data_IF_774378899202
#
_entry.id   IF_774378899202
#
_cell.length_a   1.000
_cell.length_b   1.000
_cell.length_c   1.000
_cell.angle_alpha   90.00
_cell.angle_beta   90.00
_cell.angle_gamma   90.00
#
_symmetry.space_group_name_H-M   'P 1'
#
loop_
_entity.id
_entity.type
_entity.pdbx_description
1 polymer ?
#
# COMPACT_ATOMS: atom_id res chain seq x y z
N UNK A 1 22.40 -10.91 35.00
CA UNK A 1 21.90 -11.84 33.88
C UNK A 1 20.56 -11.66 34.00
N UNK A 2 20.06 -10.94 32.42
CA UNK A 2 18.53 -11.03 32.31
C UNK A 2 18.67 -12.52 31.67
N UNK A 3 17.56 -13.06 32.62
CA UNK A 3 17.08 -14.40 32.14
C UNK A 3 16.48 -14.12 30.69
N UNK A 4 17.07 -14.81 29.44
CA UNK A 4 16.44 -14.68 28.39
C UNK A 4 14.96 -15.62 27.92
N UNK A 5 13.95 -14.67 28.47
CA UNK A 5 12.79 -15.63 28.39
C UNK A 5 12.96 -15.95 26.67
N UNK A 6 12.62 -16.71 26.57
CA UNK A 6 11.97 -17.67 25.03
C UNK A 6 11.49 -17.31 24.36
N UNK A 7 11.71 -16.36 23.04
CA UNK A 7 10.47 -16.42 22.48
C UNK A 7 10.14 -16.86 21.30
N UNK A 8 9.17 -17.24 21.66
CA UNK A 8 8.49 -18.28 20.52
C UNK A 8 8.43 -18.02 18.66
N UNK A 9 8.35 -16.53 18.54
CA UNK A 9 8.82 -16.03 17.28
C UNK A 9 9.78 -14.78 17.44
N UNK A 10 10.40 -14.77 16.22
CA UNK A 10 11.92 -14.08 15.89
C UNK A 10 10.94 -12.50 15.69
N UNK A 11 9.38 -12.55 14.71
CA UNK A 11 9.20 -11.14 14.35
C UNK A 11 7.08 -11.84 14.37
N UNK A 12 6.81 -11.04 14.89
CA UNK A 12 5.10 -10.67 14.86
C UNK A 12 5.14 -9.38 14.00
N UNK A 13 4.24 -9.68 12.63
CA UNK A 13 3.18 -9.06 12.14
C UNK A 13 1.92 -8.73 12.35
N UNK A 14 1.98 -7.16 13.14
CA UNK A 14 0.41 -7.03 13.11
C UNK A 14 -0.12 -5.85 12.07
N UNK A 15 -1.73 -6.50 11.65
CA UNK A 15 -2.19 -5.55 10.97
C UNK A 15 -3.29 -5.14 11.03
N UNK A 16 -4.38 -3.97 10.84
CA UNK A 16 -5.66 -3.43 10.49
C UNK A 16 -6.36 -4.17 9.86
N UNK A 17 -5.84 -4.80 9.00
CA UNK A 17 -6.96 -5.61 7.76
C UNK A 17 -6.15 -6.64 7.02
N UNK A 18 -6.98 -7.79 6.58
CA UNK A 18 -6.12 -8.75 6.24
C UNK A 18 -6.82 -9.26 5.06
N UNK A 19 -6.85 -10.50 4.10
CA UNK A 19 -7.72 -10.99 3.42
C UNK A 19 -8.93 -11.69 4.08
N UNK A 20 -9.64 -11.66 3.59
CA UNK A 20 -10.15 -11.23 2.25
C UNK A 20 -11.17 -9.77 1.94
N UNK A 21 -10.70 -9.11 2.81
CA UNK A 21 -10.32 -8.05 2.72
C UNK A 21 -9.36 -6.94 2.11
N UNK A 22 -9.47 -6.78 1.03
CA UNK A 22 -8.51 -6.45 -0.57
C UNK A 22 -7.91 -5.04 -0.19
N UNK A 23 -7.41 -4.80 0.91
CA UNK A 23 -6.89 -2.93 0.64
C UNK A 23 -5.42 -3.43 1.10
N UNK A 24 -4.76 -1.97 0.62
CA UNK A 24 -3.07 -2.13 0.86
C UNK A 24 -2.50 -2.77 1.94
N UNK A 25 -2.76 -2.04 3.35
CA UNK A 25 -2.77 -3.03 4.29
C UNK A 25 -2.78 -3.98 4.29
N UNK A 26 -3.38 -4.88 3.93
CA UNK A 26 -3.90 -5.98 3.93
C UNK A 26 -2.72 -7.28 2.97
N UNK A 27 -2.34 -6.43 1.90
CA UNK A 27 -1.43 -7.07 0.87
C UNK A 27 -0.29 -6.93 1.76
N UNK A 28 0.60 -5.70 1.95
CA UNK A 28 1.65 -5.27 2.54
C UNK A 28 1.61 -6.23 3.53
N UNK A 29 1.00 -6.52 4.58
CA UNK A 29 1.33 -7.12 5.65
C UNK A 29 1.33 -8.56 5.46
N UNK A 30 0.67 -8.80 4.65
CA UNK A 30 0.31 -10.03 4.44
C UNK A 30 1.80 -10.78 3.73
N UNK A 31 2.40 -10.02 2.85
CA UNK A 31 3.38 -10.14 1.75
C UNK A 31 4.73 -9.98 3.11
N UNK A 32 4.81 -9.27 3.40
CA UNK A 32 5.72 -8.81 4.30
C UNK A 32 5.72 -10.53 5.38
N UNK A 33 4.99 -10.71 6.06
CA UNK A 33 4.52 -12.20 7.04
C UNK A 33 5.05 -13.13 6.14
N UNK A 34 4.88 -13.54 5.15
CA UNK A 34 5.07 -14.50 4.03
C UNK A 34 6.67 -14.50 3.62
N UNK A 35 7.08 -13.36 2.92
CA UNK A 35 8.25 -12.87 3.01
C UNK A 35 9.56 -12.94 4.08
N UNK A 36 8.96 -12.26 5.11
CA UNK A 36 10.00 -12.90 6.20
C UNK A 36 10.28 -14.28 6.57
N UNK A 37 9.21 -15.27 6.80
CA UNK A 37 9.41 -16.42 6.44
C UNK A 37 10.16 -17.49 5.48
N UNK A 38 9.70 -16.76 4.67
CA UNK A 38 10.68 -17.46 3.33
C UNK A 38 12.14 -17.21 3.53
N UNK A 39 12.42 -15.60 4.09
CA UNK A 39 13.85 -15.42 4.51
C UNK A 39 13.93 -16.20 5.64
N UNK A 40 13.55 -17.33 6.65
CA UNK A 40 13.62 -18.22 7.30
C UNK A 40 13.50 -17.58 8.91
N UNK A 41 12.72 -16.99 8.66
CA UNK A 41 12.68 -16.50 10.48
C UNK A 41 10.88 -16.78 10.83
N UNK A 42 11.10 -17.21 12.18
CA UNK A 42 10.06 -17.49 13.04
C UNK A 42 8.76 -16.25 13.05
N UNK A 43 7.80 -16.50 12.03
CA UNK A 43 6.71 -15.37 11.91
C UNK A 43 5.54 -15.78 12.40
N UNK A 44 4.62 -14.78 13.64
CA UNK A 44 3.67 -14.41 13.53
C UNK A 44 2.97 -13.81 13.10
N UNK A 45 1.82 -13.53 12.06
CA UNK A 45 1.16 -13.03 11.44
C UNK A 45 -0.47 -12.61 12.10
N UNK A 46 -0.91 -11.59 12.89
CA UNK A 46 -1.88 -11.59 13.76
C UNK A 46 -2.85 -10.26 12.81
N UNK A 47 -3.84 -10.84 12.28
CA UNK A 47 -5.00 -10.48 11.77
C UNK A 47 -6.31 -10.37 12.54
N UNK A 48 -7.09 -9.42 12.11
CA UNK A 48 -8.46 -9.11 12.74
C UNK A 48 -9.05 -9.77 12.63
N UNK A 49 -9.96 -10.40 13.75
CA UNK A 49 -11.13 -11.17 13.85
C UNK A 49 -12.50 -9.84 13.28
N UNK A 50 -13.39 -10.37 13.09
CA UNK A 50 -14.39 -9.72 13.14
C UNK A 50 -15.75 -10.74 13.14
N UNK A 51 -16.88 -10.34 14.20
CA UNK A 51 -18.28 -11.41 13.98
C UNK A 51 -18.95 -11.46 12.88
N UNK A 52 -19.38 -12.33 12.61
CA UNK A 52 -19.99 -12.57 11.29
C UNK A 52 -21.46 -11.59 10.79
N UNK A 53 -21.88 -10.78 12.10
CA UNK A 53 -22.64 -9.55 11.58
C UNK A 53 -21.98 -8.54 11.28
N UNK A 54 -20.21 -7.95 10.81
CA UNK A 54 -19.40 -7.24 10.26
C UNK A 54 -18.79 -7.67 9.35
N UNK A 55 -18.67 -9.03 8.81
CA UNK A 55 -18.17 -9.53 7.94
C UNK A 55 -18.87 -8.83 6.62
N UNK A 56 -20.25 -8.92 6.29
CA UNK A 56 -20.41 -8.71 4.65
C UNK A 56 -20.20 -7.16 4.91
N UNK A 57 -20.16 -6.05 5.70
CA UNK A 57 -19.64 -5.00 5.21
C UNK A 57 -17.97 -4.51 4.55
N UNK A 58 -17.29 -5.75 5.09
CA UNK A 58 -15.96 -5.53 4.01
C UNK A 58 -16.04 -6.99 2.99
N UNK A 59 -16.54 -7.77 3.46
CA UNK A 59 -15.72 -8.90 2.19
C UNK A 59 -17.74 -9.40 1.20
N UNK A 60 -16.63 -9.35 0.15
CA UNK A 60 -17.85 -9.28 -0.69
C UNK A 60 -18.59 -10.77 -1.03
N UNK A 61 -18.82 -11.60 -0.18
CA UNK A 61 -19.76 -12.59 -0.08
C UNK A 61 -19.18 -13.75 0.41
N UNK A 62 -17.93 -13.51 1.01
CA UNK A 62 -16.83 -14.40 2.21
C UNK A 62 -17.27 -14.55 3.35
N UNK A 63 -17.59 -15.02 4.22
CA UNK A 63 -18.17 -14.85 5.42
C UNK A 63 -17.46 -16.59 6.23
N UNK A 64 -17.37 -16.37 7.84
CA UNK A 64 -16.41 -17.52 8.17
C UNK A 64 -17.69 -17.26 9.68
N UNK A 65 -17.53 -18.38 10.34
CA UNK A 65 -18.39 -18.60 11.22
C UNK A 65 -17.45 -18.74 12.44
N UNK A 66 -16.47 -19.02 12.41
CA UNK A 66 -15.37 -19.12 13.72
C UNK A 66 -13.91 -18.34 13.08
N UNK A 67 -13.08 -17.95 14.53
CA UNK A 67 -11.84 -17.24 14.20
C UNK A 67 -11.09 -18.39 13.63
N UNK A 68 -11.18 -19.64 13.80
CA UNK A 68 -10.10 -20.84 13.20
C UNK A 68 -10.81 -21.24 11.65
N UNK A 69 -12.14 -20.58 11.25
CA UNK A 69 -12.30 -20.89 10.13
C UNK A 69 -11.66 -19.68 8.85
N UNK A 70 -11.86 -18.63 9.65
CA UNK A 70 -10.89 -17.34 8.68
C UNK A 70 -9.39 -17.86 8.41
N UNK A 71 -8.54 -17.91 9.70
CA UNK A 71 -7.11 -18.34 9.35
C UNK A 71 -6.76 -19.95 8.75
N UNK A 72 -8.08 -20.77 8.46
CA UNK A 72 -8.06 -21.79 7.40
C UNK A 72 -8.17 -21.32 6.05
N UNK A 73 -9.32 -20.83 6.19
CA UNK A 73 -9.30 -20.64 4.35
C UNK A 73 -7.94 -19.06 4.08
N UNK A 74 -7.48 -18.63 5.07
CA UNK A 74 -6.17 -17.46 5.27
C UNK A 74 -4.95 -18.34 3.91
N UNK A 75 -4.98 -19.42 5.52
CA UNK A 75 -3.92 -20.70 5.34
C UNK A 75 -3.64 -20.79 3.39
N UNK A 76 -4.90 -21.37 3.15
CA UNK A 76 -5.37 -21.69 1.85
C UNK A 76 -4.91 -20.89 0.48
N UNK A 77 -5.34 -19.63 1.01
CA UNK A 77 -5.43 -17.91 0.05
C UNK A 77 -3.68 -17.99 -0.07
N UNK A 78 -3.02 -17.81 0.88
CA UNK A 78 -1.47 -18.06 0.63
C UNK A 78 -0.64 -18.84 0.16
N UNK A 79 -1.05 -19.91 0.36
CA UNK A 79 -1.00 -21.29 -0.89
C UNK A 79 -0.94 -20.70 -2.26
N UNK A 80 -2.70 -20.98 -2.39
CA UNK A 80 -3.22 -19.93 -3.67
C UNK A 80 -2.17 -19.02 -4.53
N UNK A 81 -1.87 -18.17 -3.72
CA UNK A 81 -1.41 -16.85 -4.03
C UNK A 81 0.37 -17.34 -4.37
N UNK A 82 0.46 -18.49 -4.42
CA UNK A 82 2.08 -18.95 -4.48
C UNK A 82 3.09 -18.63 -3.90
N UNK A 83 2.68 -18.31 -2.32
CA UNK A 83 3.89 -17.97 -1.62
C UNK A 83 3.93 -19.75 -0.77
N UNK A 84 4.83 -20.27 -1.26
CA UNK A 84 5.21 -21.51 -0.07
C UNK A 84 5.11 -21.44 1.22
N UNK A 85 5.65 -20.56 1.76
CA UNK A 85 5.81 -20.75 3.19
C UNK A 85 4.54 -19.44 3.99
N UNK A 86 4.36 -20.42 4.76
CA UNK A 86 3.03 -19.90 5.60
C UNK A 86 2.98 -19.37 6.82
N UNK A 87 3.07 -18.44 7.28
CA UNK A 87 3.32 -18.01 8.31
C UNK A 87 2.42 -18.49 10.00
N UNK A 88 2.92 -18.67 11.23
CA UNK A 88 1.77 -18.97 12.00
C UNK A 88 0.59 -17.80 12.40
N UNK A 89 -0.34 -17.78 11.85
CA UNK A 89 -1.31 -17.49 11.93
C UNK A 89 -1.91 -17.10 13.80
N UNK A 90 -2.43 -15.82 14.02
CA UNK A 90 -3.34 -15.33 14.79
C UNK A 90 -4.10 -14.58 14.82
N UNK A 91 -4.85 -13.89 15.77
CA UNK A 91 -5.83 -12.76 15.68
C UNK A 91 -6.35 -12.08 16.85
N UNK A 92 -6.54 -11.03 16.69
CA UNK A 92 -7.27 -10.27 17.54
C UNK A 92 -8.78 -9.85 17.41
N UNK A 93 -9.43 -9.33 18.35
CA UNK A 93 -10.89 -8.88 18.14
C UNK A 93 -11.02 -7.33 17.35
N UNK A 94 -11.42 -7.72 16.38
CA UNK A 94 -11.65 -6.32 15.77
C UNK A 94 -13.53 -6.08 15.68
N UNK A 95 -14.06 -5.08 15.21
CA UNK A 95 -15.33 -4.33 14.94
C UNK A 95 -14.80 -3.92 13.26
N UNK A 96 -15.85 -3.90 12.52
CA UNK A 96 -16.28 -3.35 11.48
C UNK A 96 -17.02 -2.07 11.45
N UNK A 97 -16.86 -0.93 11.38
CA UNK A 97 -16.97 0.44 11.51
C UNK A 97 -17.51 0.72 10.15
N UNK A 98 -19.34 0.84 9.99
CA UNK A 98 -19.13 1.34 8.80
C UNK A 98 -19.30 2.92 8.54
N UNK A 99 -19.04 4.05 9.92
CA UNK A 99 -18.75 5.54 9.53
C UNK A 99 -17.36 5.33 9.41
N UNK A 100 -16.42 4.58 10.07
CA UNK A 100 -15.16 4.52 9.94
C UNK A 100 -14.45 4.05 8.74
N UNK A 101 -15.27 3.49 7.80
CA UNK A 101 -14.82 2.66 7.49
C UNK A 101 -13.58 1.85 7.27
N UNK A 102 -13.54 1.27 8.24
CA UNK A 102 -12.23 0.55 9.16
C UNK A 102 -12.76 -0.72 9.95
N UNK A 103 -11.90 -1.93 10.14
CA UNK A 103 -11.82 -2.67 11.17
C UNK A 103 -11.11 -1.66 12.64
N UNK A 104 -11.71 -1.24 13.46
CA UNK A 104 -11.34 -1.28 14.38
C UNK A 104 -10.95 -2.32 15.77
N UNK A 105 -10.15 -2.25 16.50
CA UNK A 105 -9.04 -3.24 17.53
C UNK A 105 -10.37 -2.65 18.45
N UNK A 106 -10.98 -4.07 19.28
CA UNK A 106 -12.07 -4.61 20.42
C UNK A 106 -10.75 -4.76 21.95
N UNK A 107 -9.29 -4.96 21.54
CA UNK A 107 -8.63 -5.40 22.51
C UNK A 107 -7.09 -5.24 22.52
N UNK A 108 -6.45 -5.40 23.23
CA UNK A 108 -5.17 -4.70 23.02
C UNK A 108 -3.98 -5.95 22.40
N UNK A 109 -3.92 -5.40 21.00
CA UNK A 109 -2.89 -6.15 20.14
C UNK A 109 -1.96 -7.06 20.12
N UNK A 110 -1.02 -6.13 21.39
CA UNK A 110 0.18 -6.56 21.86
C UNK A 110 -0.01 -7.99 23.03
N UNK A 111 -1.09 -8.08 23.35
CA UNK A 111 -1.61 -9.17 24.50
C UNK A 111 -2.00 -10.17 23.67
N UNK A 112 -2.70 -9.75 22.65
CA UNK A 112 -3.23 -11.04 21.61
C UNK A 112 -2.26 -11.52 20.86
N UNK A 113 -1.44 -10.80 20.48
CA UNK A 113 -0.33 -11.30 19.45
C UNK A 113 1.14 -12.27 20.65
N UNK A 114 1.29 -13.52 20.11
CA UNK A 114 2.40 -14.44 20.84
C UNK A 114 3.72 -13.51 20.97
N UNK A 115 4.43 -13.92 22.40
CA UNK A 115 5.32 -13.35 22.57
C UNK A 115 6.52 -13.19 21.25
N UNK A 116 7.69 -12.04 20.64
CA UNK A 116 8.47 -12.26 19.35
C UNK A 116 9.26 -11.27 20.03
N UNK A 117 10.33 -11.41 19.54
CA UNK A 117 11.38 -10.42 19.64
C UNK A 117 11.52 -9.51 18.58
N UNK A 118 10.65 -8.98 17.78
CA UNK A 118 10.17 -7.81 16.97
C UNK A 118 8.94 -8.14 16.61
N UNK A 119 8.19 -6.19 16.87
CA UNK A 119 7.00 -6.48 16.52
C UNK A 119 6.71 -5.59 15.65
N UNK A 120 6.03 -5.64 14.25
CA UNK A 120 6.16 -4.98 12.97
C UNK A 120 4.39 -4.42 13.11
N UNK A 121 3.96 -3.02 13.14
CA UNK A 121 2.39 -3.40 12.88
C UNK A 121 2.33 -2.13 12.05
N UNK A 122 1.39 -2.53 10.80
CA UNK A 122 0.85 -2.00 9.88
C UNK A 122 -0.22 -1.47 10.07
N UNK A 123 0.00 0.14 9.47
CA UNK A 123 -0.68 1.33 10.21
C UNK A 123 -0.92 1.40 11.76
N UNK A 124 -0.01 1.86 12.54
CA UNK A 124 0.21 1.71 14.03
C UNK A 124 -0.70 3.21 14.22
N UNK A 125 -0.84 3.92 13.79
CA UNK A 125 -1.74 5.04 14.20
C UNK A 125 -3.55 4.44 14.54
N UNK A 126 -3.95 3.63 14.02
CA UNK A 126 -5.17 2.94 13.42
C UNK A 126 -5.10 1.29 14.40
N UNK A 127 -4.12 0.52 14.39
CA UNK A 127 -3.81 -0.49 15.11
C UNK A 127 -3.67 -0.30 16.47
N UNK A 128 -3.67 0.62 17.32
CA UNK A 128 -3.31 1.50 18.51
C UNK A 128 -4.81 1.90 19.08
N UNK A 129 -5.66 2.22 18.48
CA UNK A 129 -6.74 2.90 18.68
C UNK A 129 -7.82 2.00 20.00
N UNK A 130 -7.36 1.05 20.70
CA UNK A 130 -7.93 0.55 21.84
C UNK A 130 -7.32 1.23 22.70
N UNK A 131 -8.06 1.94 23.84
CA UNK A 131 -7.84 2.63 24.60
C UNK A 131 -7.05 2.03 25.56
N UNK A 132 -7.19 0.66 26.18
CA UNK A 132 -6.44 -0.45 26.74
C UNK A 132 -5.02 -0.68 26.00
N UNK A 133 -4.53 -0.22 25.01
CA UNK A 133 -3.20 -0.42 24.09
C UNK A 133 -2.29 -0.54 24.95
N UNK A 134 -1.29 -1.62 25.07
CA UNK A 134 -0.01 -1.89 26.21
C UNK A 134 0.29 -0.35 25.04
N UNK A 135 1.61 0.46 26.33
CA UNK A 135 2.37 1.63 25.67
C UNK A 135 3.94 0.34 25.44
N UNK A 136 4.36 1.25 24.22
CA UNK A 136 5.89 0.76 24.13
C UNK A 136 6.73 0.38 25.15
N UNK A 137 6.68 1.24 26.07
CA UNK A 137 7.70 0.71 26.90
C UNK A 137 7.11 -0.43 28.38
N UNK A 138 6.59 -0.93 28.32
CA UNK A 138 6.04 -2.27 28.33
C UNK A 138 5.96 -3.67 27.98
N UNK A 139 5.75 -3.45 26.75
CA UNK A 139 5.96 -4.30 25.61
C UNK A 139 6.95 -4.92 25.44
N UNK A 140 7.44 -6.36 25.98
CA UNK A 140 8.59 -7.26 25.97
C UNK A 140 9.07 -8.20 24.50
N UNK A 141 9.01 -6.55 23.97
CA UNK A 141 10.02 -6.97 22.36
C UNK A 141 10.99 -5.87 22.43
N UNK A 142 11.97 -6.41 22.11
CA UNK A 142 13.28 -5.87 21.50
C UNK A 142 13.06 -4.54 21.02
N UNK A 143 12.42 -4.45 19.44
CA UNK A 143 11.78 -3.57 18.73
C UNK A 143 10.69 -3.41 18.60
N UNK A 144 9.60 -2.39 18.26
CA UNK A 144 8.72 -2.35 18.04
C UNK A 144 8.65 -1.20 16.59
N UNK A 145 8.00 -1.72 15.83
CA UNK A 145 8.05 -1.06 14.30
C UNK A 145 7.02 -0.59 13.63
N UNK A 146 6.57 0.72 13.19
CA UNK A 146 5.00 1.30 12.75
C UNK A 146 5.75 1.25 11.25
N UNK A 147 4.78 0.45 10.38
CA UNK A 147 5.33 0.93 9.15
C UNK A 147 3.49 1.40 8.64
N UNK A 148 3.90 2.97 8.30
CA UNK A 148 2.60 3.91 8.08
C UNK A 148 2.52 3.95 6.95
N UNK A 149 1.44 3.78 6.34
CA UNK A 149 1.12 3.92 5.16
C UNK A 149 0.03 4.50 4.41
N UNK A 150 -1.29 5.50 5.78
CA UNK A 150 -2.29 5.78 5.40
C UNK A 150 -2.07 7.42 5.92
N UNK A 151 -2.43 8.45 5.21
CA UNK A 151 -3.14 9.46 5.17
C UNK A 151 -4.04 9.54 5.74
N UNK A 152 -5.12 9.92 7.26
CA UNK A 152 -6.11 9.12 7.56
C UNK A 152 -6.38 11.50 7.94
N UNK A 153 -6.00 11.96 7.81
CA UNK A 153 -5.98 13.26 7.87
C UNK A 153 -6.21 14.12 6.41
N UNK A 154 -5.05 13.65 5.75
CA UNK A 154 -5.98 13.88 3.82
C UNK A 154 -7.35 12.98 3.45
N UNK A 155 -7.37 12.05 3.72
CA UNK A 155 -8.63 11.20 3.90
C UNK A 155 -9.74 12.05 4.09
N UNK A 156 -9.83 12.51 5.30
CA UNK A 156 -11.11 13.33 6.18
C UNK A 156 -11.11 14.23 5.42
N UNK A 157 -10.12 15.39 5.09
CA UNK A 157 -10.28 17.10 4.01
C UNK A 157 -10.86 16.33 2.88
N UNK A 158 -10.75 15.31 2.27
CA UNK A 158 -11.03 15.45 1.13
C UNK A 158 -12.59 14.95 0.99
N UNK A 159 -12.66 13.76 1.82
CA UNK A 159 -14.48 13.30 2.03
C UNK A 159 -14.72 14.00 2.91
N UNK A 160 -14.40 15.44 3.74
CA UNK A 160 -15.41 15.57 4.87
C UNK A 160 -16.10 16.52 4.83
N UNK A 161 -17.11 17.27 5.12
CA UNK A 161 -17.98 18.42 4.80
C UNK A 161 -17.20 19.46 5.32
N UNK A 162 -17.50 20.49 5.40
CA UNK A 162 -16.24 22.02 6.13
C UNK A 162 -15.84 21.72 7.55
N UNK A 163 -16.74 20.95 8.58
CA UNK A 163 -15.92 20.57 9.80
C UNK A 163 -14.90 19.51 9.70
N UNK A 164 -14.83 18.69 8.38
CA UNK A 164 -13.28 18.24 8.46
C UNK A 164 -12.45 19.00 8.36
N UNK A 165 -11.97 20.14 8.21
CA UNK A 165 -10.69 20.98 8.22
C UNK A 165 -10.52 21.24 9.46
N UNK A 166 -11.44 21.43 10.71
CA UNK A 166 -11.21 21.22 12.12
C UNK A 166 -11.16 20.52 12.40
N UNK A 167 -11.61 19.34 12.10
CA UNK A 167 -11.40 18.06 12.72
C UNK A 167 -9.94 16.89 12.35
N UNK A 168 -9.88 17.74 11.30
CA UNK A 168 -8.25 16.75 10.42
C UNK A 168 -6.84 16.89 11.22
N UNK A 169 -7.00 17.79 11.47
CA UNK A 169 -5.44 18.76 12.38
C UNK A 169 -6.32 17.52 13.90
N UNK A 170 -7.11 17.59 14.87
CA UNK A 170 -6.95 16.57 16.07
C UNK A 170 -6.88 15.50 15.35
N UNK A 171 -7.23 14.96 14.54
CA UNK A 171 -7.09 13.01 13.73
C UNK A 171 -5.89 12.91 13.80
N UNK A 172 -5.00 13.65 13.23
CA UNK A 172 -3.69 14.01 13.02
C UNK A 172 -2.61 13.96 14.56
N UNK A 173 -3.04 14.51 15.20
CA UNK A 173 -2.31 14.84 16.48
C UNK A 173 -2.81 13.36 17.40
N UNK A 174 -4.21 12.51 17.45
CA UNK A 174 -4.20 11.74 18.09
C UNK A 174 -3.43 10.68 17.66
N UNK A 175 -3.33 10.25 16.23
CA UNK A 175 -2.28 9.26 15.53
C UNK A 175 -1.10 9.50 15.60
N UNK A 176 -0.19 10.65 15.94
CA UNK A 176 1.03 11.10 16.18
C UNK A 176 1.30 10.97 17.72
N UNK A 177 0.52 11.02 18.36
CA UNK A 177 0.28 9.87 19.85
C UNK A 177 0.32 8.62 19.90
N UNK A 178 -0.74 8.00 19.17
CA UNK A 178 -0.67 7.00 19.12
C UNK A 178 0.77 6.08 18.68
N UNK A 179 1.14 6.60 17.70
CA UNK A 179 2.50 5.90 17.00
C UNK A 179 3.39 6.12 18.24
N UNK A 180 3.89 7.40 18.78
CA UNK A 180 4.87 7.74 19.65
C UNK A 180 4.65 6.84 21.05
N UNK A 181 3.62 6.63 21.22
CA UNK A 181 3.27 5.79 22.43
C UNK A 181 3.40 4.32 22.37
N UNK A 182 3.71 3.89 21.23
CA UNK A 182 3.32 2.86 20.42
C UNK A 182 4.36 2.02 19.94
N UNK A 183 5.14 2.96 19.02
CA UNK A 183 6.79 2.04 18.23
C UNK A 183 7.99 3.10 18.70
N UNK A 184 8.74 2.02 18.49
CA UNK A 184 10.38 2.76 19.27
C UNK A 184 10.63 3.57 17.66
N UNK A 185 10.66 3.43 16.02
CA UNK A 185 10.65 4.18 15.32
C UNK A 185 9.30 3.55 14.02
N UNK A 186 8.88 4.71 13.31
CA UNK A 186 8.66 4.43 12.16
C UNK A 186 9.13 4.57 10.84
N UNK A 187 8.46 3.55 9.71
CA UNK A 187 8.61 2.92 8.30
C UNK A 187 7.70 3.97 7.52
N UNK A 188 7.82 5.05 7.22
CA UNK A 188 6.61 5.53 6.33
C UNK A 188 6.90 4.84 4.89
N UNK A 189 5.95 4.50 4.01
CA UNK A 189 6.91 4.26 2.84
C UNK A 189 6.72 5.32 1.93
N UNK A 190 6.34 6.89 2.29
CA UNK A 190 6.77 8.10 0.92
C UNK A 190 6.97 9.11 1.96
N UNK A 191 7.38 9.99 1.69
CA UNK A 191 7.17 11.37 2.33
C UNK A 191 6.13 11.72 2.58
N UNK A 192 4.99 11.46 1.83
CA UNK A 192 3.84 12.17 2.18
C UNK A 192 3.08 11.74 3.61
N UNK A 193 3.54 10.55 4.38
CA UNK A 193 3.38 10.52 5.71
C UNK A 193 4.29 10.58 6.86
N UNK A 194 5.02 11.78 6.36
CA UNK A 194 6.21 12.73 7.39
C UNK A 194 4.81 13.38 8.16
N UNK A 195 3.94 14.23 7.70
CA UNK A 195 2.79 14.86 8.48
C UNK A 195 2.48 13.77 9.60
N UNK A 196 2.41 12.38 9.82
CA UNK A 196 2.03 12.16 10.83
C UNK A 196 3.20 11.35 11.62
N UNK A 197 4.26 11.06 10.98
CA UNK A 197 5.33 10.76 11.79
C UNK A 197 6.42 11.98 12.77
N UNK A 198 5.87 13.04 11.95
CA UNK A 198 7.15 14.14 12.54
C UNK A 198 7.17 14.25 14.11
N UNK A 199 8.24 14.59 14.66
CA UNK A 199 8.91 14.16 16.04
C UNK A 199 8.84 13.00 16.40
N UNK A 200 8.78 11.96 16.02
CA UNK A 200 9.04 10.62 16.23
C UNK A 200 10.48 9.53 15.55
N UNK A 201 11.34 8.80 16.01
CA UNK A 201 11.87 8.05 15.17
C UNK A 201 11.67 7.93 13.93
N UNK A 202 12.26 8.43 12.79
CA UNK A 202 11.99 7.24 11.31
C UNK A 202 13.37 6.72 10.80
N UNK A 203 12.94 6.25 9.88
CA UNK A 203 13.97 5.19 9.48
C UNK A 203 13.17 4.55 7.70
N UNK A 204 13.69 5.22 7.12
CA UNK A 204 13.93 4.70 5.67
C UNK A 204 14.29 3.67 4.71
N UNK A 205 13.41 3.10 4.22
CA UNK A 205 13.82 1.63 3.82
C UNK A 205 12.37 1.35 2.80
N UNK A 206 12.98 0.88 1.74
CA UNK A 206 11.49 -0.03 0.41
C UNK A 206 11.07 -0.99 1.39
N UNK A 207 10.23 -0.99 1.74
CA UNK A 207 9.82 -2.18 2.52
C UNK A 207 8.46 -2.30 2.04
N UNK A 208 8.22 -1.86 0.52
CA UNK A 208 6.99 -2.00 -0.60
C UNK A 208 7.28 -2.83 -1.52
N UNK A 209 6.54 -4.28 -1.91
CA UNK A 209 7.17 -4.60 -3.05
C UNK A 209 6.00 -5.17 -4.21
N UNK A 210 5.80 -5.97 -5.49
CA UNK A 210 5.19 -5.40 -6.25
C UNK A 210 5.41 -6.74 -6.63
N UNK A 211 3.95 -7.70 -7.60
CA UNK A 211 3.71 -8.81 -7.91
C UNK A 211 4.71 -9.54 -8.80
N UNK A 212 5.72 -10.85 -8.69
CA UNK A 212 6.44 -11.12 -10.13
C UNK A 212 5.99 -11.21 -11.24
N UNK A 213 4.65 -11.63 -11.46
CA UNK A 213 4.23 -11.28 -12.68
C UNK A 213 4.27 -9.96 -13.73
N UNK A 214 4.45 -8.50 -12.97
CA UNK A 214 4.75 -7.55 -13.48
C UNK A 214 6.09 -7.80 -14.10
N UNK A 215 7.03 -8.43 -13.64
CA UNK A 215 8.16 -8.05 -13.60
C UNK A 215 8.64 -9.35 -15.55
N UNK A 216 7.39 -10.02 -15.21
CA UNK A 216 7.66 -11.26 -16.66
C UNK A 216 6.51 -10.73 -18.00
N UNK A 217 6.36 -9.20 -18.08
CA UNK A 217 5.51 -8.62 -19.16
C UNK A 217 6.57 -8.14 -20.17
N UNK A 218 6.38 -8.48 -21.24
CA UNK A 218 7.03 -8.20 -22.41
C UNK A 218 7.61 -6.75 -22.78
N UNK A 219 8.74 -6.62 -22.84
CA UNK A 219 9.41 -5.12 -23.02
C UNK A 219 8.62 -4.39 -24.31
N UNK A 220 8.70 -3.00 -24.03
CA UNK A 220 7.79 -2.20 -25.01
C UNK A 220 8.79 -2.07 -26.50
N UNK A 221 8.26 -2.90 -27.37
CA UNK A 221 8.69 -2.45 -28.61
C UNK A 221 9.18 -0.90 -29.08
N UNK A 222 9.87 -0.59 -29.97
CA UNK A 222 9.94 1.15 -30.25
C UNK A 222 9.39 1.49 -30.85
N UNK A 223 8.67 2.30 -30.70
CA UNK A 223 7.61 3.34 -30.99
C UNK A 223 6.11 2.49 -30.87
N UNK A 224 5.83 1.95 -29.91
CA UNK A 224 4.86 0.88 -29.97
C UNK A 224 4.53 0.98 -28.58
N UNK A 225 2.75 0.88 -28.30
CA UNK A 225 1.97 0.71 -27.07
C UNK A 225 1.62 2.71 -26.89
N UNK A 226 0.43 1.86 -25.91
CA UNK A 226 -0.55 2.67 -25.90
C UNK A 226 -0.53 3.35 -24.22
N UNK A 227 -1.52 4.63 -24.13
CA UNK A 227 -1.14 5.46 -22.34
C UNK A 227 -1.97 4.27 -21.93
N UNK A 228 -1.88 4.32 -21.05
CA UNK A 228 -2.95 3.82 -19.60
C UNK A 228 -3.25 3.96 -18.15
N UNK A 229 -4.45 4.73 -17.57
CA UNK A 229 -4.88 4.60 -16.20
C UNK A 229 -5.41 3.06 -15.55
N UNK A 230 -4.77 2.52 -14.31
CA UNK A 230 -5.21 1.35 -13.70
C UNK A 230 -5.66 2.17 -12.16
N UNK A 231 -6.77 1.75 -11.94
CA UNK A 231 -7.38 2.20 -10.41
C UNK A 231 -8.59 2.59 -10.08
N UNK A 232 -8.85 2.57 -8.91
CA UNK A 232 -10.57 3.02 -8.71
C UNK A 232 -11.02 4.08 -9.00
N UNK A 233 -12.31 3.99 -9.88
CA UNK A 233 -13.14 5.00 -10.64
C UNK A 233 -13.48 6.25 -9.51
N UNK A 234 -12.58 6.91 -8.60
CA UNK A 234 -13.31 8.16 -7.95
C UNK A 234 -12.44 9.30 -8.63
N UNK A 235 -12.93 10.28 -8.16
CA UNK A 235 -12.18 11.88 -8.80
C UNK A 235 -11.00 12.32 -7.84
N UNK A 236 -10.97 11.73 -6.66
CA UNK A 236 -9.71 11.84 -6.14
C UNK A 236 -8.25 11.55 -6.88
N UNK A 237 -8.59 10.28 -7.80
CA UNK A 237 -7.57 9.59 -8.06
C UNK A 237 -7.03 10.83 -9.69
N UNK A 238 -7.71 12.03 -9.84
CA UNK A 238 -7.11 12.55 -11.03
C UNK A 238 -7.92 12.66 -12.27
N UNK A 239 -9.22 11.60 -12.28
CA UNK A 239 -9.75 11.07 -13.57
C UNK A 239 -9.99 12.07 -14.72
N UNK A 240 -10.28 13.21 -13.85
CA UNK A 240 -10.74 14.77 -14.61
C UNK A 240 -9.82 15.05 -15.74
N UNK A 241 -8.54 15.01 -15.17
CA UNK A 241 -7.54 15.19 -15.75
C UNK A 241 -6.71 14.56 -16.55
N UNK A 242 -7.32 12.82 -16.38
CA UNK A 242 -7.25 11.75 -17.39
C UNK A 242 -7.79 11.78 -18.82
N UNK A 243 -9.14 12.56 -18.57
CA UNK A 243 -10.05 12.60 -19.51
C UNK A 243 -9.45 14.47 -20.73
N UNK A 244 -9.41 15.86 -19.66
CA UNK A 244 -8.45 16.74 -20.29
C UNK A 244 -7.42 16.41 -20.78
N UNK A 245 -6.59 15.86 -20.74
CA UNK A 245 -5.09 15.54 -21.18
C UNK A 245 -5.66 14.58 -22.80
N UNK A 246 -6.54 13.57 -22.68
CA UNK A 246 -6.68 12.56 -23.62
C UNK A 246 -7.21 13.51 -24.25
N UNK A 247 -8.68 14.50 -24.44
CA UNK A 247 -9.07 15.22 -24.79
C UNK A 247 -7.81 16.51 -25.77
N UNK A 248 -7.34 17.40 -25.05
CA UNK A 248 -5.86 18.07 -25.31
C UNK A 248 -4.60 17.55 -26.79
N UNK A 249 -5.04 16.28 -26.12
CA UNK A 249 -3.35 15.52 -27.38
C UNK A 249 -4.26 14.81 -28.34
N UNK A 250 -5.47 14.46 -28.04
CA UNK A 250 -6.74 13.65 -28.92
C UNK A 250 -5.88 12.30 -29.17
N UNK A 251 -5.60 11.66 -28.22
CA UNK A 251 -4.58 10.62 -27.66
C UNK A 251 -5.74 9.79 -26.89
N UNK A 252 -6.00 8.13 -27.53
CA UNK A 252 -6.58 7.23 -27.16
C UNK A 252 -5.76 6.54 -25.78
N UNK A 253 -6.33 6.69 -24.81
CA UNK A 253 -6.27 6.32 -23.56
C UNK A 253 -7.60 5.22 -23.11
N UNK A 254 -6.49 4.28 -22.35
CA UNK A 254 -7.24 3.28 -21.72
C UNK A 254 -7.28 3.04 -20.24
N UNK A 255 -8.29 2.96 -20.00
CA UNK A 255 -8.89 2.88 -18.47
C UNK A 255 -8.93 1.65 -18.19
N UNK A 256 -8.49 1.34 -16.98
CA UNK A 256 -8.60 -0.11 -16.28
C UNK A 256 -9.14 0.59 -15.16
N UNK A 257 -9.85 -0.37 -14.73
CA UNK A 257 -11.01 -0.06 -13.06
C UNK A 257 -12.40 0.00 -13.08
N UNK A 258 -13.22 -0.08 -11.93
CA UNK A 258 -14.27 0.25 -11.33
C UNK A 258 -14.07 1.00 -10.22
N UNK A 259 -15.10 1.51 -9.94
CA UNK A 259 -15.48 3.01 -8.95
C UNK A 259 -16.99 3.80 -9.07
N UNK A 260 -17.13 4.13 -7.73
CA UNK A 260 -18.86 4.82 -7.76
C UNK A 260 -19.20 5.98 -8.86
N UNK A 261 -17.69 6.45 -8.86
CA UNK A 261 -17.73 7.79 -10.17
C UNK A 261 -17.83 7.48 -11.00
N UNK A 262 -17.87 6.00 -12.02
CA UNK A 262 -16.97 5.63 -13.16
C UNK A 262 -18.44 6.08 -14.29
N UNK A 263 -19.81 5.77 -13.59
CA UNK A 263 -20.73 6.73 -14.91
C UNK A 263 -20.31 8.24 -14.84
N UNK A 264 -19.89 8.84 -14.17
CA UNK A 264 -20.10 10.26 -14.14
C UNK A 264 -18.42 10.70 -15.25
N UNK A 265 -17.43 10.35 -14.67
CA UNK A 265 -16.20 10.29 -15.30
C UNK A 265 -17.01 9.56 -17.24
N UNK A 266 -17.17 8.65 -17.17
CA UNK A 266 -17.51 8.17 -19.13
C UNK A 266 -18.51 9.02 -19.07
N UNK A 267 -19.63 9.79 -18.39
CA UNK A 267 -20.29 11.16 -18.90
C UNK A 267 -19.75 12.02 -19.22
N UNK A 268 -18.45 12.44 -18.45
CA UNK A 268 -17.66 14.01 -19.13
C UNK A 268 -16.47 13.29 -20.19
N UNK A 269 -16.37 12.21 -20.42
CA UNK A 269 -15.47 11.87 -21.58
C UNK A 269 -16.11 11.91 -22.58
N UNK A 270 -17.40 11.39 -22.52
CA UNK A 270 -18.39 11.76 -23.98
C UNK A 270 -18.60 13.03 -24.32
N UNK A 271 -18.85 13.96 -23.58
CA UNK A 271 -19.37 15.09 -23.43
C UNK A 271 -18.30 16.19 -24.08
N UNK A 272 -16.55 16.09 -23.33
CA UNK A 272 -15.55 16.57 -24.02
C UNK A 272 -15.39 15.74 -25.38
N UNK A 273 -16.08 14.83 -26.13
CA UNK A 273 -15.29 14.07 -26.94
C UNK A 273 -14.10 13.58 -26.94
N UNK A 274 -13.65 13.07 -25.86
CA UNK A 274 -12.04 12.65 -25.31
C UNK A 274 -11.96 11.51 -25.65
N UNK A 275 -10.82 11.06 -26.30
CA UNK A 275 -10.74 9.35 -26.88
C UNK A 275 -10.52 8.83 -25.64
N UNK A 276 -11.55 8.34 -24.68
CA UNK A 276 -10.83 7.68 -23.68
C UNK A 276 -11.93 6.72 -23.46
N UNK A 277 -11.12 5.23 -23.38
CA UNK A 277 -12.07 3.76 -23.31
C UNK A 277 -12.16 3.28 -21.71
N UNK A 278 -12.78 3.15 -21.38
CA UNK A 278 -13.00 2.29 -20.47
C UNK A 278 -13.17 0.57 -20.30
N UNK A 279 -12.25 0.05 -19.69
CA UNK A 279 -12.05 -1.42 -20.19
C UNK A 279 -13.05 -2.17 -19.15
N UNK A 280 -13.17 -1.64 -17.91
CA UNK A 280 -13.54 -2.20 -16.47
C UNK A 280 -12.62 -2.47 -15.46
N UNK A 281 -12.63 -3.65 -14.52
CA UNK A 281 -12.26 -4.03 -13.66
C UNK A 281 -10.86 -5.50 -14.20
N UNK A 282 -9.74 -5.66 -13.78
CA UNK A 282 -9.08 -7.00 -14.02
C UNK A 282 -8.37 -6.91 -12.72
N UNK A 283 -8.51 -8.20 -12.46
CA UNK A 283 -7.45 -9.09 -11.49
C UNK A 283 -5.91 -9.52 -11.97
N UNK A 284 -5.84 -9.52 -13.19
CA UNK A 284 -4.41 -9.80 -13.67
C UNK A 284 -3.85 -8.70 -14.78
N UNK A 285 -3.74 -7.01 -14.30
CA UNK A 285 -4.01 -6.40 -15.41
C UNK A 285 -2.35 -6.93 -16.23
N UNK A 286 -1.14 -7.78 -15.60
CA UNK A 286 -0.03 -7.54 -16.19
C UNK A 286 -0.41 -8.13 -17.40
N UNK A 287 -1.42 -8.95 -17.41
CA UNK A 287 -1.44 -9.37 -18.85
C UNK A 287 -1.68 -8.83 -19.80
N UNK A 288 -2.14 -7.49 -19.60
CA UNK A 288 -3.02 -6.76 -20.86
C UNK A 288 -1.58 -5.53 -20.97
N UNK A 289 -0.78 -5.36 -19.98
CA UNK A 289 0.07 -4.23 -19.90
C UNK A 289 0.85 -4.11 -21.44
N UNK A 290 1.67 -5.39 -21.91
CA UNK A 290 2.34 -5.69 -22.64
C UNK A 290 1.70 -4.93 -24.17
N UNK A 291 0.62 -4.18 -23.91
CA UNK A 291 -0.09 -2.93 -24.98
C UNK A 291 0.18 -1.89 -24.81
N UNK A 292 0.88 -1.50 -23.68
CA UNK A 292 0.68 0.07 -22.94
C UNK A 292 2.28 -0.13 -22.68
N UNK A 293 2.40 1.63 -23.46
CA UNK A 293 4.16 2.13 -23.30
C UNK A 293 3.98 2.87 -21.83
N UNK A 294 3.06 4.08 -21.67
CA UNK A 294 3.14 4.73 -20.28
C UNK A 294 1.46 4.64 -19.62
N UNK A 295 2.17 4.80 -18.42
CA UNK A 295 1.12 4.27 -17.10
C UNK A 295 1.32 6.17 -17.00
N UNK A 296 -0.64 6.44 -16.93
CA UNK A 296 -0.87 8.04 -16.64
C UNK A 296 -1.24 7.92 -15.25
N UNK A 297 -0.54 8.73 -13.76
CA UNK A 297 -1.22 8.35 -12.89
C UNK A 297 -1.12 10.06 -12.35
N UNK A 298 -2.80 11.26 -12.16
CA UNK A 298 -3.10 12.33 -12.13
C UNK A 298 -3.29 12.09 -10.61
N UNK A 299 -2.86 11.13 -9.89
CA UNK A 299 -3.24 11.35 -8.02
C UNK A 299 -2.38 11.91 -7.82
N UNK A 300 -3.02 12.80 -7.10
CA UNK A 300 -2.21 13.85 -5.64
C UNK A 300 -2.99 12.94 -4.61
N UNK A 301 -3.92 12.45 -4.44
CA UNK A 301 -4.29 11.07 -2.94
C UNK A 301 -3.48 10.12 -2.54
N UNK A 302 -2.62 10.09 -2.85
CA UNK A 302 -1.85 8.65 -2.77
C UNK A 302 -1.25 9.01 -1.69
N UNK A 303 -0.27 7.90 -0.57
CA UNK A 303 0.63 8.17 0.26
C UNK A 303 1.92 7.52 -0.83
N UNK A 304 1.44 6.20 -0.99
CA UNK A 304 2.38 5.25 -1.65
C UNK A 304 1.54 4.98 -3.39
N UNK A 305 2.14 4.81 -4.51
CA UNK A 305 1.08 4.32 -5.39
C UNK A 305 1.56 2.90 -5.88
N UNK A 306 1.01 2.16 -5.30
CA UNK A 306 1.73 0.71 -5.60
C UNK A 306 1.06 0.50 -7.28
N UNK A 307 0.15 0.89 -8.09
CA UNK A 307 -0.01 0.77 -9.79
C UNK A 307 1.28 1.18 -10.07
N UNK A 308 2.07 2.51 -10.03
CA UNK A 308 2.79 3.41 -10.16
C UNK A 308 4.07 2.41 -9.97
N UNK A 309 4.48 1.51 -8.95
CA UNK A 309 5.66 0.96 -8.75
C UNK A 309 5.58 -0.09 -10.13
N UNK A 310 4.54 -0.93 -10.01
CA UNK A 310 4.15 -1.64 -10.78
C UNK A 310 3.79 -1.57 -12.20
N UNK A 311 3.65 -0.64 -12.60
CA UNK A 311 4.52 -0.01 -13.98
C UNK A 311 5.75 0.04 -14.16
N UNK A 312 6.37 0.71 -13.07
CA UNK A 312 7.84 0.91 -13.34
C UNK A 312 8.36 -0.71 -13.03
N UNK A 313 8.30 -1.89 -12.57
CA UNK A 313 8.69 -2.84 -12.56
C UNK A 313 8.79 -3.94 -13.77
N UNK A 314 7.59 -3.54 -14.77
CA UNK A 314 7.53 -3.97 -15.70
C UNK A 314 7.92 -3.07 -16.86
N UNK A 315 8.14 -2.20 -16.92
CA UNK A 315 9.27 -1.64 -18.10
C UNK A 315 8.70 -0.76 -18.16
N UNK A 316 7.26 0.28 -18.20
CA UNK A 316 6.77 1.27 -18.80
C UNK A 316 7.05 2.74 -17.83
N UNK A 317 6.95 3.83 -18.74
CA UNK A 317 7.18 5.07 -18.86
C UNK A 317 5.80 5.12 -17.43
N UNK A 318 6.57 6.07 -16.17
CA UNK A 318 5.51 6.33 -15.63
C UNK A 318 4.91 8.08 -15.78
N UNK A 319 4.10 8.63 -15.94
CA UNK A 319 3.41 10.58 -15.86
C UNK A 319 2.92 10.80 -14.75
N UNK A 320 3.19 11.39 -13.70
CA UNK A 320 3.19 11.53 -12.29
C UNK A 320 2.95 12.95 -12.10
N UNK A 321 2.04 13.59 -10.85
CA UNK A 321 2.42 14.83 -10.62
C UNK A 321 3.40 14.51 -9.70
N UNK A 322 4.34 16.50 -9.70
CA UNK A 322 5.25 16.39 -8.73
C UNK A 322 4.69 16.83 -7.21
N UNK A 323 4.86 15.95 -6.61
CA UNK A 323 4.68 15.88 -5.32
C UNK A 323 5.00 14.83 -4.37
N UNK A 324 4.77 15.00 -2.80
CA UNK A 324 5.74 14.55 -2.08
C UNK A 324 5.76 12.87 -2.16
N UNK A 325 4.15 12.40 -2.54
CA UNK A 325 3.74 10.59 -2.37
C UNK A 325 4.90 10.43 -3.66
N UNK A 326 5.04 11.01 -4.55
CA UNK A 326 5.78 10.42 -6.19
C UNK A 326 7.12 10.49 -6.12
N UNK A 327 7.68 11.52 -5.10
CA UNK A 327 8.93 11.56 -5.15
C UNK A 327 9.86 10.01 -4.58
N UNK A 328 9.70 9.40 -4.30
CA UNK A 328 10.49 8.02 -4.46
C UNK A 328 10.56 7.55 -5.61
N UNK A 329 9.73 7.62 -6.59
CA UNK A 329 10.09 7.44 -7.66
C UNK A 329 10.84 8.53 -8.75
N UNK A 330 11.36 10.01 -8.35
CA UNK A 330 12.59 10.16 -9.03
C UNK A 330 13.17 9.58 -9.46
N UNK A 331 14.07 8.69 -8.69
CA UNK A 331 14.89 7.49 -8.79
C UNK A 331 15.06 7.09 -10.05
N UNK A 332 13.80 6.79 -10.56
CA UNK A 332 13.71 5.68 -12.14
C UNK A 332 13.70 6.46 -13.39
N UNK A 333 14.71 6.48 -13.91
CA UNK A 333 14.83 7.17 -15.22
C UNK A 333 13.59 7.09 -15.86
N UNK A 334 12.68 6.25 -15.87
CA UNK A 334 11.37 5.98 -16.93
C UNK A 334 10.44 6.89 -16.07
N UNK A 335 10.57 7.36 -15.32
CA UNK A 335 9.40 8.69 -14.25
C UNK A 335 9.70 9.90 -15.03
N UNK A 336 8.54 10.26 -14.81
CA UNK A 336 8.36 11.80 -15.85
C UNK A 336 7.22 12.84 -14.70
N UNK A 337 7.29 14.08 -14.63
CA UNK A 337 7.16 14.56 -13.55
C UNK A 337 6.40 16.05 -14.14
N UNK A 338 4.98 16.78 -13.97
CA UNK A 338 4.21 17.96 -14.19
C UNK A 338 3.89 18.27 -12.86
N UNK A 339 3.77 19.33 -12.99
CA UNK A 339 3.22 20.34 -11.93
C UNK A 339 1.50 21.33 -11.97
N UNK A 340 1.36 20.78 -13.58
CA UNK A 340 -0.08 21.43 -14.11
C UNK A 340 -0.18 20.57 -15.47
N UNK A 341 -1.47 20.94 -16.01
CA UNK A 341 -1.71 20.26 -17.35
C UNK A 341 -0.90 20.31 -18.46
N UNK A 342 -0.41 21.20 -18.67
CA UNK A 342 0.23 21.38 -19.86
C UNK A 342 1.46 21.05 -20.24
N UNK A 343 2.07 20.42 -18.38
CA UNK A 343 3.31 19.80 -18.02
C UNK A 343 2.96 18.39 -17.96
N UNK A 344 1.74 18.29 -17.72
CA UNK A 344 1.28 16.56 -18.26
C UNK A 344 0.81 16.37 -19.56
N UNK A 345 0.81 17.31 -20.73
CA UNK A 345 0.63 16.92 -21.81
C UNK A 345 1.97 17.05 -22.35
N UNK A 346 2.92 17.63 -22.43
CA UNK A 346 4.61 17.66 -22.29
C UNK A 346 5.23 16.30 -21.86
N UNK A 347 4.78 16.29 -20.48
CA UNK A 347 5.38 14.57 -19.96
C UNK A 347 5.27 13.49 -20.27
N UNK A 348 3.56 13.33 -21.38
CA UNK A 348 3.17 12.04 -21.90
C UNK A 348 4.00 11.99 -23.44
N UNK A 349 3.62 13.39 -23.73
CA UNK A 349 4.56 13.13 -25.54
C UNK A 349 6.43 13.16 -25.22
N UNK A 350 6.64 13.14 -24.45
CA UNK A 350 8.30 13.17 -24.17
C UNK A 350 8.06 11.06 -23.72
N UNK A 351 7.21 10.45 -22.99
CA UNK A 351 7.09 9.63 -22.61
C UNK A 351 6.85 8.59 -23.23
N UNK A 352 6.10 8.91 -24.46
CA UNK A 352 5.21 7.94 -25.38
C UNK A 352 6.47 7.90 -26.66
N UNK A 353 7.34 9.22 -26.38
CA UNK A 353 8.66 8.80 -27.84
C UNK A 353 10.12 8.56 -27.05
N UNK A 354 10.21 8.65 -25.89
CA UNK A 354 11.41 8.27 -25.45
C UNK A 354 11.63 6.33 -25.03
N UNK A 355 12.59 5.65 -24.99
CA UNK A 355 12.80 4.85 -25.63
C UNK A 355 12.58 4.53 -23.77
N UNK A 356 11.97 3.64 -23.08
CA UNK A 356 12.46 3.05 -22.49
C UNK A 356 13.77 2.36 -21.52
N UNK A 357 14.12 2.64 -20.49
CA UNK A 357 15.66 2.03 -19.62
C UNK A 357 15.00 0.74 -19.06
N UNK A 358 15.55 -0.09 -19.48
CA UNK A 358 15.43 -1.61 -19.14
C UNK A 358 15.09 -1.33 -17.24
N UNK A 359 14.31 -2.16 -16.79
CA UNK A 359 13.84 -1.90 -15.20
C UNK A 359 14.47 -2.50 -14.27
N UNK A 360 15.72 -2.71 -14.27
CA UNK A 360 16.57 -3.65 -14.13
C UNK A 360 16.58 -3.45 -12.26
N UNK A 361 17.07 -1.69 -11.77
CA UNK A 361 16.39 -0.73 -10.38
C UNK A 361 15.40 -1.33 -9.76
N UNK A 362 14.16 -0.89 -10.77
CA UNK A 362 12.94 -0.97 -9.88
C UNK A 362 12.43 -2.70 -9.84
N UNK A 363 12.73 -3.81 -10.62
CA UNK A 363 12.92 -5.31 -10.46
C UNK A 363 13.40 -5.41 -9.27
N UNK A 364 14.35 -5.05 -9.05
CA UNK A 364 15.13 -5.05 -7.77
C UNK A 364 14.62 -4.52 -6.75
N UNK A 365 14.34 -3.39 -6.92
CA UNK A 365 13.72 -2.90 -5.38
C UNK A 365 12.45 -3.02 -4.81
N UNK A 366 11.56 -3.39 -5.73
CA UNK A 366 10.39 -3.60 -5.35
C UNK A 366 9.71 -5.14 -5.51
N UNK A 367 11.67 -6.07 -5.91
CA UNK A 367 11.34 -7.40 -5.52
C UNK A 367 10.57 -7.73 -3.26
N UNK A 368 9.86 -8.37 -3.83
CA UNK A 368 9.00 -9.20 -2.52
C UNK A 368 9.92 -9.42 -1.34
N UNK A 369 11.07 -10.15 -1.66
CA UNK A 369 12.30 -10.68 -0.61
C UNK A 369 12.94 -9.47 -0.02
N UNK A 370 13.43 -8.67 -1.68
CA UNK A 370 14.03 -7.60 -1.33
C UNK A 370 13.41 -6.35 -0.33
N UNK A 371 12.45 -6.61 -0.44
CA UNK A 371 11.70 -5.56 0.62
C UNK A 371 11.17 -5.99 2.14
N UNK A 372 11.56 -7.25 2.31
CA UNK A 372 11.50 -8.04 3.25
C UNK A 372 13.01 -7.91 3.92
N UNK A 373 14.05 -8.21 3.33
CA UNK A 373 15.20 -8.31 3.84
C UNK A 373 15.48 -6.52 4.33
N UNK A 374 14.84 -5.34 3.61
CA UNK A 374 14.99 -3.92 4.14
C UNK A 374 14.49 -4.31 5.25
N UNK A 375 12.94 -4.29 5.33
CA UNK A 375 12.46 -4.67 6.67
C UNK A 375 12.85 -5.30 8.06
N UNK A 376 13.75 -5.96 7.54
CA UNK A 376 14.28 -7.00 8.69
C UNK A 376 15.68 -6.24 9.07
N UNK A 377 16.58 -5.24 8.02
CA UNK A 377 17.39 -4.67 8.09
C UNK A 377 16.99 -3.44 9.52
N UNK A 378 15.83 -3.55 9.32
CA UNK A 378 15.29 -1.80 10.26
C UNK A 378 15.24 -2.49 11.82
N UNK A 379 15.31 -3.60 11.81
CA UNK A 379 15.50 -4.09 13.06
C UNK A 379 16.28 -3.50 14.47
N UNK A 380 17.88 -3.25 13.79
CA UNK A 380 18.80 -3.40 14.98
C UNK A 380 19.04 -1.66 15.03
N UNK A 381 19.49 -1.99 16.17
CA UNK A 381 19.93 -0.66 17.13
C UNK A 381 21.36 0.50 15.98
N UNK A 382 21.55 -0.76 15.26
CA UNK A 382 22.69 0.05 14.02
C UNK A 382 21.65 0.65 13.16
N UNK A 383 21.79 1.76 12.58
CA UNK A 383 21.47 2.16 11.07
C UNK A 383 21.78 1.23 10.15
N UNK A 384 21.09 1.22 9.02
CA UNK A 384 21.18 -0.07 7.48
C UNK A 384 22.60 0.07 7.50
N UNK A 385 23.39 -0.92 7.72
CA UNK A 385 24.69 -1.22 6.85
C UNK A 385 24.11 -1.86 6.02
N UNK A 386 24.15 -1.28 4.71
CA UNK A 386 24.17 -2.19 3.53
C UNK A 386 25.16 -3.26 3.10
N UNK A 387 24.80 -4.62 3.15
CA UNK A 387 25.94 -5.50 2.68
C UNK A 387 26.33 -4.82 1.40
N UNK A 388 27.97 -4.82 1.34
CA UNK A 388 28.67 -4.25 0.70
C UNK A 388 28.59 -5.40 -1.05
N UNK A 389 28.67 -4.80 -2.04
CA UNK A 389 28.55 -5.02 -3.10
C UNK A 389 27.40 -5.80 -3.88
#
# INVERSE_FOLDING_TARGET
>A
MKIERMRDFDVTVMTTAAPPWLTGPAYLSLWQACGLAELGFRVAYVVPWVPPAGQSLLWQGQVFATPQDQLAWLSAEIRRMGRPVVPALFHYRGHASKFLRSIVPLEDVFRAAPPARVHVLTEPEHLCWYPGATPRRHVDAETVLGVVMTSYDSYIRRHGGPAAWIGAPLVRQLHRFLIRRHTDWTVPVSPAAEGITSGHPVRLGRVTGVLPDYAEVPPVEPGQGGVYFLGRLVWDKGLSTVVEVSRRMNLPLEVLGEGPDGDAIRAMARDLAAPVKFLGPTREPWTLLHRYRVFFNPSLSEVLCTTTAEALVAGRHVVLPDCPANEPFKAYPNAHFYTDVDGAVAALSLAMTTEPVAPVAARREFDWLHACRTLAGLWGNAGPELPAR
#
